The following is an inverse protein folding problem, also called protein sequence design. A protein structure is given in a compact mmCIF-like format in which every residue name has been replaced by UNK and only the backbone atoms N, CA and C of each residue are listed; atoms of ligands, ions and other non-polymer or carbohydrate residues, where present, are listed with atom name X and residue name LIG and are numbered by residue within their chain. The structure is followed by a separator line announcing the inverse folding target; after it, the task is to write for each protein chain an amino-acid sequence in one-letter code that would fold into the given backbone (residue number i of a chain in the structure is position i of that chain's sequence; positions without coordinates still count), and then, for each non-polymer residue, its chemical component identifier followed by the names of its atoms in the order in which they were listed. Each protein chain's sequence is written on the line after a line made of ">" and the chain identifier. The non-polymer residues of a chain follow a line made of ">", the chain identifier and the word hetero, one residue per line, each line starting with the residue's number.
data_IF_465587078175
#
_entry.id   IF_465587078175
#
_cell.length_a   1.000
_cell.length_b   1.000
_cell.length_c   1.000
_cell.angle_alpha   90.00
_cell.angle_beta   90.00
_cell.angle_gamma   90.00
#
_symmetry.space_group_name_H-M   'P 1'
#
loop_
_entity.id
_entity.type
_entity.pdbx_description
1 polymer ?
#
# COMPACT_ATOMS: atom_id res chain seq x y z
N UNK A 1 -20.29 -10.66 4.06
CA UNK A 1 -19.77 -9.76 2.76
C UNK A 1 -19.13 -10.72 1.32
N UNK A 2 -20.08 -10.79 0.45
CA UNK A 2 -19.73 -11.38 -0.73
C UNK A 2 -18.40 -11.48 -1.16
N UNK A 3 -17.40 -12.01 -1.49
CA UNK A 3 -15.95 -12.05 -2.48
C UNK A 3 -16.21 -10.59 -3.20
N UNK A 4 -17.16 -10.66 -4.17
CA UNK A 4 -17.20 -9.43 -5.03
C UNK A 4 -17.36 -8.27 -4.25
N UNK A 5 -18.33 -7.87 -3.35
CA UNK A 5 -18.11 -6.24 -2.73
C UNK A 5 -16.91 -6.43 -1.62
N UNK A 6 -15.99 -7.50 -1.22
CA UNK A 6 -14.23 -7.53 -0.83
C UNK A 6 -13.73 -6.78 -1.63
N UNK A 7 -14.24 -7.12 -3.41
CA UNK A 7 -12.93 -6.88 -4.20
C UNK A 7 -13.14 -5.06 -4.39
N UNK A 8 -14.71 -4.92 -4.50
CA UNK A 8 -15.10 -3.42 -4.91
C UNK A 8 -14.21 -2.63 -3.66
N UNK A 9 -14.52 -2.83 -2.32
CA UNK A 9 -13.84 -2.36 -1.04
C UNK A 9 -12.46 -2.22 -1.35
N UNK A 10 -11.54 -3.34 -1.68
CA UNK A 10 -10.20 -3.66 -1.56
C UNK A 10 -9.70 -2.45 -2.26
N UNK A 11 -10.20 -2.82 -3.65
CA UNK A 11 -9.67 -1.92 -4.77
C UNK A 11 -9.62 -0.11 -4.49
N UNK A 12 -10.97 0.01 -3.80
CA UNK A 12 -10.84 1.56 -3.32
C UNK A 12 -9.41 1.41 -2.38
N UNK A 13 -9.47 0.86 -1.41
CA UNK A 13 -8.59 1.16 -0.08
C UNK A 13 -7.17 0.42 -0.52
N UNK A 14 -6.76 0.25 -1.68
CA UNK A 14 -5.53 0.08 -2.62
C UNK A 14 -5.17 1.74 -3.41
N UNK A 15 -6.06 1.85 -3.63
CA UNK A 15 -5.96 3.40 -4.21
C UNK A 15 -5.68 4.19 -2.99
N UNK A 16 -6.54 4.72 -1.66
CA UNK A 16 -6.17 4.91 -0.99
C UNK A 16 -5.16 4.65 -0.04
N UNK A 17 -4.67 3.53 0.37
CA UNK A 17 -3.45 3.55 0.50
C UNK A 17 -1.85 4.07 0.12
N UNK A 18 -2.46 3.94 -1.38
CA UNK A 18 -1.10 4.04 -2.38
C UNK A 18 -1.02 6.05 -2.25
N UNK A 19 -2.01 6.85 -2.41
CA UNK A 19 -2.26 8.25 -1.85
C UNK A 19 -2.10 8.62 -0.60
N UNK A 20 -2.25 7.16 0.39
CA UNK A 20 -1.65 8.13 1.89
C UNK A 20 -0.34 7.80 2.06
N UNK A 21 0.45 7.02 1.50
CA UNK A 21 1.92 6.91 1.64
C UNK A 21 2.26 7.64 0.83
N UNK A 22 2.14 8.10 -0.54
CA UNK A 22 2.72 9.35 -1.48
C UNK A 22 2.48 10.56 -0.39
N UNK A 23 1.68 10.98 0.05
CA UNK A 23 1.67 12.06 0.97
C UNK A 23 2.51 12.20 1.96
N UNK A 24 2.16 11.13 2.56
CA UNK A 24 3.26 10.54 3.92
C UNK A 24 4.91 10.94 3.72
N UNK A 25 5.42 9.72 2.41
CA UNK A 25 6.47 9.97 1.51
C UNK A 25 7.14 11.57 1.65
N UNK A 26 5.97 11.91 0.70
CA UNK A 26 6.13 13.71 0.08
C UNK A 26 6.27 14.62 1.26
N UNK A 27 5.84 14.45 2.67
CA UNK A 27 6.18 15.33 4.00
C UNK A 27 7.18 14.92 4.18
N UNK A 28 7.82 13.55 4.15
CA UNK A 28 8.88 13.14 4.62
C UNK A 28 10.13 13.93 3.94
N UNK A 29 9.82 13.43 2.54
CA UNK A 29 11.15 14.55 1.80
C UNK A 29 11.43 15.85 1.94
N UNK A 30 9.69 16.57 2.28
CA UNK A 30 10.06 18.09 2.56
C UNK A 30 10.22 17.98 3.47
N UNK A 31 10.38 17.42 5.08
CA UNK A 31 11.24 17.79 6.20
C UNK A 31 12.56 17.24 6.20
N UNK A 32 13.40 16.61 5.27
CA UNK A 32 15.05 16.07 5.25
C UNK A 32 15.46 17.81 4.75
N UNK A 33 16.50 17.70 6.04
CA UNK A 33 17.59 18.83 5.44
C UNK A 33 18.58 18.92 3.80
N UNK A 34 18.32 20.54 3.77
CA UNK A 34 19.23 20.48 2.57
C UNK A 34 20.25 19.88 2.54
N UNK A 35 20.88 19.65 1.20
CA UNK A 35 22.16 19.07 1.45
C UNK A 35 22.36 17.79 1.51
N UNK A 36 21.45 17.31 1.49
CA UNK A 36 21.79 15.71 1.48
C UNK A 36 22.48 14.74 0.51
N UNK A 37 23.46 13.78 0.81
CA UNK A 37 23.60 13.17 -0.34
C UNK A 37 22.94 12.63 -1.41
N UNK A 38 23.49 12.77 -2.43
CA UNK A 38 22.60 11.68 -3.23
C UNK A 38 22.05 10.48 -3.49
N UNK A 39 22.86 10.06 -3.03
CA UNK A 39 22.86 8.22 -2.69
C UNK A 39 21.86 7.85 -1.07
N UNK A 40 22.10 9.31 -0.19
CA UNK A 40 20.55 9.06 0.65
C UNK A 40 19.27 9.35 -0.05
N UNK A 41 18.76 10.55 -0.77
CA UNK A 41 17.79 10.27 -1.61
C UNK A 41 17.44 9.24 -2.42
N UNK A 42 18.67 8.69 -2.80
CA UNK A 42 17.95 7.48 -3.87
C UNK A 42 17.51 6.38 -2.94
N UNK A 43 18.37 5.84 -1.92
CA UNK A 43 17.81 5.05 -0.89
C UNK A 43 16.29 5.52 -0.50
N UNK A 44 16.16 6.86 0.10
CA UNK A 44 14.73 7.12 0.18
C UNK A 44 13.71 6.99 -0.35
N UNK A 45 13.93 7.07 -2.36
CA UNK A 45 13.13 7.06 -3.29
C UNK A 45 12.95 5.39 -3.18
N UNK A 46 14.16 5.11 -3.23
CA UNK A 46 13.73 3.56 -3.22
C UNK A 46 12.67 2.91 -2.16
N UNK A 47 13.08 3.06 -0.72
CA UNK A 47 12.06 2.71 0.65
C UNK A 47 10.42 3.54 0.39
N UNK A 48 10.72 4.81 -0.31
CA UNK A 48 9.52 5.64 -0.43
C UNK A 48 8.21 4.70 -1.70
N UNK A 49 9.10 4.60 -2.74
CA UNK A 49 8.30 3.66 -3.61
C UNK A 49 7.79 2.21 -3.27
N UNK A 50 8.98 1.57 -2.21
CA UNK A 50 8.31 0.16 -1.50
C UNK A 50 7.33 0.39 -0.72
N UNK A 51 7.54 1.17 0.51
CA UNK A 51 6.72 1.12 1.03
C UNK A 51 5.14 0.76 1.15
N UNK A 52 4.68 1.49 0.29
CA UNK A 52 3.06 1.19 0.30
C UNK A 52 2.86 -0.33 -0.29
N UNK A 53 3.75 -0.92 -0.56
CA UNK A 53 3.37 -2.39 -0.72
C UNK A 53 3.32 -3.23 0.40
N UNK A 54 3.73 -2.87 2.00
CA UNK A 54 3.19 -3.81 2.85
C UNK A 54 1.86 -3.32 3.14
N UNK A 55 0.70 -2.12 3.27
CA UNK A 55 -0.44 -2.02 3.39
C UNK A 55 -1.09 -3.01 1.73
N UNK A 56 -0.65 -2.59 0.91
CA UNK A 56 -1.24 -3.12 -0.27
C UNK A 56 -1.19 -4.54 -0.40
N UNK A 57 -0.44 -5.44 0.60
CA UNK A 57 -0.33 -6.72 0.37
C UNK A 57 -1.14 -7.58 1.51
N UNK A 58 -1.49 -6.43 2.59
CA UNK A 58 -2.71 -6.96 3.56
C UNK A 58 -3.94 -6.67 2.85
N UNK A 59 -4.07 -5.44 1.99
CA UNK A 59 -5.23 -5.35 1.60
C UNK A 59 -5.45 -6.58 1.08
N UNK A 60 -4.63 -6.86 -0.43
CA UNK A 60 -4.50 -8.03 -1.24
C UNK A 60 -4.99 -9.11 -0.76
N UNK A 61 -4.53 -9.62 0.83
CA UNK A 61 -4.74 -11.01 1.28
C UNK A 61 -6.09 -10.96 1.44
N UNK A 62 -6.57 -9.95 2.29
CA UNK A 62 -8.32 -9.79 2.38
C UNK A 62 -8.86 -10.13 1.40
N UNK A 63 -8.65 -9.73 0.57
CA UNK A 63 -9.56 -9.42 -0.67
C UNK A 63 -9.70 -10.94 -1.55
N UNK A 64 -8.62 -11.68 -1.14
CA UNK A 64 -8.39 -13.11 -2.16
C UNK A 64 -8.90 -14.32 -1.06
N UNK A 65 -9.00 -13.66 0.46
CA UNK A 65 -9.77 -15.05 1.48
C UNK A 65 -10.82 -15.32 0.85
N UNK A 66 -10.72 -16.79 0.52
CA UNK A 66 -12.18 -17.57 0.06
C UNK A 66 -13.36 -17.23 0.60
N UNK A 67 -14.86 -17.29 0.84
CA UNK A 67 -16.18 -17.06 1.21
C UNK A 67 -15.92 -18.61 1.71
N UNK A 68 -16.26 -18.86 2.90
CA UNK A 68 -17.08 -20.18 3.27
C UNK A 68 -18.13 -20.34 2.67
N UNK A 69 -17.89 -21.01 1.57
CA UNK A 69 -19.21 -21.43 1.03
C UNK A 69 -18.95 -23.35 0.90
N UNK A 70 -19.24 -23.76 1.71
CA UNK A 70 -19.76 -24.89 2.10
C UNK A 70 -18.73 -26.05 0.87
N UNK A 71 -17.93 -26.69 2.00
CA UNK A 71 -17.35 -27.77 1.52
C UNK A 71 -18.98 -28.83 0.86
N UNK A 72 -18.91 -29.18 -0.60
CA UNK A 72 -19.32 -30.26 -0.91
C UNK A 72 -18.54 -31.26 -0.79
N UNK A 73 -18.12 -32.55 -0.24
CA UNK A 73 -17.17 -33.66 0.06
C UNK A 73 -16.43 -34.04 -2.05
#
# INVERSE_FOLDING_TARGET
>A
MTQRNRKLIGAFLLVGSIIAWSVLATALYLALPEGLPGLVLIVFFIIAGMGWLLPAMAIIRWMAKPDVTGGRP
#
